data_IF_890375372783
#
_entry.id   IF_890375372783
#
_cell.length_a   1.000
_cell.length_b   1.000
_cell.length_c   1.000
_cell.angle_alpha   90.00
_cell.angle_beta   90.00
_cell.angle_gamma   90.00
#
_symmetry.space_group_name_H-M   'P 1'
#
loop_
_entity.id
_entity.type
_entity.pdbx_description
1 polymer ?
#
# COMPACT_ATOMS: atom_id res chain seq x y z
N UNK A 1 -14.81 24.66 19.50
CA UNK A 1 -13.45 23.28 20.36
C UNK A 1 -13.79 22.47 18.66
N UNK A 2 -12.88 23.03 18.10
CA UNK A 2 -12.75 22.26 16.54
C UNK A 2 -12.22 20.40 16.65
N UNK A 3 -12.72 20.07 17.14
CA UNK A 3 -12.32 18.80 16.96
C UNK A 3 -11.92 18.45 15.71
N UNK A 4 -10.41 18.59 15.30
CA UNK A 4 -9.81 17.87 14.10
C UNK A 4 -10.63 16.94 13.94
N UNK A 5 -10.94 16.36 12.64
CA UNK A 5 -11.47 15.73 12.12
C UNK A 5 -10.30 14.95 11.28
N UNK A 6 -9.54 13.82 11.91
CA UNK A 6 -8.88 13.09 10.88
C UNK A 6 -9.42 11.84 9.82
N UNK A 7 -9.12 12.67 8.76
CA UNK A 7 -9.70 11.94 7.97
C UNK A 7 -8.62 11.34 7.18
N UNK A 8 -9.39 9.34 6.89
CA UNK A 8 -8.59 8.51 6.05
C UNK A 8 -8.42 9.27 4.79
N UNK A 9 -7.62 9.04 4.21
CA UNK A 9 -7.49 9.64 2.51
C UNK A 9 -7.87 8.63 1.67
N UNK A 10 -7.67 7.16 1.71
CA UNK A 10 -7.70 6.13 1.38
C UNK A 10 -7.46 5.69 -0.28
N UNK A 11 -7.07 6.85 -1.20
CA UNK A 11 -6.44 7.05 -2.09
C UNK A 11 -5.69 7.60 -2.58
N UNK A 12 -4.43 7.25 -1.59
CA UNK A 12 -2.99 7.91 -2.14
C UNK A 12 -2.18 7.19 -3.34
N UNK A 13 -2.10 8.02 -4.27
CA UNK A 13 -1.38 7.36 -5.41
C UNK A 13 -0.73 7.95 -6.03
N UNK A 14 -0.20 7.91 -7.53
CA UNK A 14 0.64 9.29 -8.26
C UNK A 14 -0.50 10.07 -8.66
N UNK A 15 -1.48 9.32 -9.17
CA UNK A 15 -2.70 10.28 -10.00
C UNK A 15 -3.43 11.88 -9.30
N UNK A 16 -3.37 11.35 -7.71
CA UNK A 16 -3.84 12.39 -6.80
C UNK A 16 -2.55 12.90 -6.16
N UNK A 17 -1.32 13.23 -6.69
CA UNK A 17 -0.57 13.86 -6.40
C UNK A 17 0.05 14.99 -7.31
N UNK A 18 -0.49 16.66 -7.25
CA UNK A 18 -0.21 17.41 -8.01
C UNK A 18 1.09 18.22 -7.63
N UNK A 19 2.03 18.81 -8.15
CA UNK A 19 3.04 19.32 -8.43
C UNK A 19 3.39 20.24 -9.68
N UNK A 20 3.62 21.64 -8.57
CA UNK A 20 4.23 22.98 -9.73
C UNK A 20 5.27 22.24 -10.71
N UNK A 21 5.67 21.66 -11.87
CA UNK A 21 6.50 21.62 -12.59
C UNK A 21 7.57 22.88 -13.46
N UNK A 22 8.71 23.02 -12.62
CA UNK A 22 8.80 24.37 -13.98
C UNK A 22 10.52 24.06 -14.38
N UNK A 23 10.16 23.56 -15.36
CA UNK A 23 11.43 22.74 -15.83
C UNK A 23 12.58 23.65 -16.69
N UNK A 24 12.48 24.96 -16.45
CA UNK A 24 13.01 25.96 -17.59
C UNK A 24 14.01 27.18 -16.10
N UNK A 25 13.77 26.81 -14.98
CA UNK A 25 14.45 27.73 -13.62
C UNK A 25 15.59 26.50 -12.93
N UNK A 26 16.80 26.68 -13.87
CA UNK A 26 17.85 25.90 -13.13
C UNK A 26 17.95 26.40 -11.91
N UNK A 27 18.20 27.56 -11.28
CA UNK A 27 18.59 28.14 -10.03
C UNK A 27 17.07 27.43 -8.67
N UNK A 28 16.17 27.13 -9.17
CA UNK A 28 14.81 26.45 -8.23
C UNK A 28 14.59 24.82 -8.74
N UNK A 29 13.92 24.58 -7.14
CA UNK A 29 13.79 23.20 -6.98
C UNK A 29 12.79 23.24 -8.59
N UNK A 30 12.93 22.18 -9.13
CA UNK A 30 11.79 21.40 -10.40
C UNK A 30 10.48 21.10 -9.39
N UNK A 31 9.86 21.07 -8.53
CA UNK A 31 8.90 21.51 -7.74
C UNK A 31 8.73 22.03 -6.59
N UNK A 32 8.64 23.10 -6.44
CA UNK A 32 7.71 24.23 -4.79
C UNK A 32 6.83 23.75 -4.87
N UNK A 33 5.99 23.28 -4.85
CA UNK A 33 4.84 22.86 -3.99
C UNK A 33 4.30 21.46 -4.31
N UNK A 34 4.02 20.81 -3.36
CA UNK A 34 3.23 19.21 -3.67
C UNK A 34 2.21 19.49 -3.06
N UNK A 35 1.02 18.88 -3.54
CA UNK A 35 -0.34 18.73 -2.95
C UNK A 35 -0.94 17.76 -3.33
N UNK A 36 -1.59 16.81 -2.14
CA UNK A 36 -2.38 15.42 -2.49
C UNK A 36 -3.98 16.14 -2.75
N UNK A 37 -4.29 15.95 -3.24
CA UNK A 37 -5.75 15.69 -3.88
C UNK A 37 -6.64 14.79 -4.16
N UNK A 38 -7.80 15.32 -4.75
CA UNK A 38 -8.75 13.93 -4.83
C UNK A 38 -9.03 13.54 -3.41
N UNK A 39 -10.00 14.35 -2.69
CA UNK A 39 -10.50 13.54 -1.28
C UNK A 39 -12.18 12.84 -1.45
N UNK A 40 -12.68 12.75 -2.79
CA UNK A 40 -13.83 12.16 -2.58
C UNK A 40 -14.70 11.19 -2.16
N UNK A 41 -13.26 9.86 -2.09
CA UNK A 41 -13.33 9.07 -1.17
C UNK A 41 -12.79 8.91 -0.06
N UNK A 42 -12.62 10.38 0.62
CA UNK A 42 -11.99 10.17 2.30
C UNK A 42 -13.40 9.52 3.11
N UNK A 43 -12.35 8.89 3.86
CA UNK A 43 -13.43 8.53 5.56
C UNK A 43 -13.02 9.39 6.52
N UNK A 44 -14.36 10.14 7.06
CA UNK A 44 -13.90 10.28 8.36
C UNK A 44 -13.71 9.20 9.36
N UNK A 45 -13.01 9.26 10.09
CA UNK A 45 -12.48 8.54 11.35
C UNK A 45 -13.18 9.41 12.64
N UNK A 46 -14.71 8.54 12.45
CA UNK A 46 -15.31 8.93 13.70
C UNK A 46 -14.68 8.26 15.27
N UNK A 47 -15.47 9.02 16.32
CA UNK A 47 -14.94 8.60 17.83
C UNK A 47 -14.90 7.30 17.80
N UNK A 48 -15.43 6.10 17.14
CA UNK A 48 -15.92 4.60 17.50
C UNK A 48 -15.11 3.81 17.09
N UNK A 49 -13.78 3.97 16.50
CA UNK A 49 -12.63 2.71 16.10
C UNK A 49 -12.71 2.94 14.85
N UNK A 50 -11.70 1.88 14.64
CA UNK A 50 -11.14 1.22 13.08
C UNK A 50 -12.43 1.27 11.98
N UNK A 51 -12.19 1.34 10.97
CA UNK A 51 -13.49 1.46 10.07
C UNK A 51 -13.87 0.16 10.19
N UNK A 52 -15.42 -0.08 9.18
CA UNK A 52 -16.17 -1.07 8.96
C UNK A 52 -15.21 -2.71 8.49
N UNK A 53 -14.28 -2.52 7.73
CA UNK A 53 -13.55 -3.52 6.94
C UNK A 53 -14.07 -3.16 5.65
N UNK A 54 -14.49 -2.75 5.45
CA UNK A 54 -14.90 -2.80 3.74
C UNK A 54 -14.18 -2.25 3.08
N UNK A 55 -13.75 -3.09 1.61
CA UNK A 55 -12.54 -2.29 0.46
C UNK A 55 -12.85 -1.73 -0.05
N UNK A 56 -12.13 -0.55 -0.18
CA UNK A 56 -12.19 0.64 -1.03
C UNK A 56 -11.04 0.94 -1.79
N UNK A 57 -11.22 1.64 -2.77
CA UNK A 57 -10.78 1.85 -3.29
C UNK A 57 -9.52 0.87 -5.04
N UNK A 58 -8.77 1.30 -4.97
CA UNK A 58 -7.75 0.11 -6.34
C UNK A 58 -6.91 -0.60 -5.56
N UNK A 59 -7.15 -2.24 -5.88
CA UNK A 59 -6.10 -2.77 -5.08
C UNK A 59 -4.66 -2.76 -5.14
N UNK A 60 -3.68 -2.33 -6.12
CA UNK A 60 -2.41 -2.36 -6.13
C UNK A 60 -2.10 -1.32 -5.32
N UNK A 61 -2.78 -0.27 -4.23
CA UNK A 61 -2.08 0.71 -3.56
C UNK A 61 -3.11 0.64 -2.23
N UNK A 62 -3.98 -0.44 -2.17
CA UNK A 62 -4.89 -0.65 -0.95
C UNK A 62 -3.39 -1.74 0.46
N UNK A 63 -3.99 -1.34 1.69
CA UNK A 63 -2.93 -1.94 2.77
C UNK A 63 -3.62 -3.33 2.60
N UNK A 64 -2.73 -4.56 3.35
CA UNK A 64 -3.39 -5.51 3.48
C UNK A 64 -3.78 -5.82 4.30
N UNK A 65 -4.31 -4.96 5.26
CA UNK A 65 -5.79 -5.08 6.33
C UNK A 65 -7.21 -4.49 5.32
N UNK A 66 -6.78 -3.73 4.56
CA UNK A 66 -8.20 -3.11 3.55
C UNK A 66 -8.18 -4.70 2.68
N UNK A 67 -7.50 -5.09 1.54
CA UNK A 67 -7.64 -6.53 1.29
C UNK A 67 -8.27 -7.70 1.76
N UNK A 68 -7.81 -7.72 3.07
CA UNK A 68 -8.52 -8.74 3.63
C UNK A 68 -9.90 -7.98 4.64
N UNK A 69 -10.65 -7.19 4.13
CA UNK A 69 -11.47 -6.42 4.80
C UNK A 69 -11.46 -6.49 6.46
N UNK A 70 -10.62 -6.47 7.18
CA UNK A 70 -10.29 -6.16 8.48
C UNK A 70 -10.03 -4.48 8.80
N UNK A 71 -10.72 -4.24 9.85
CA UNK A 71 -10.83 -2.66 10.44
C UNK A 71 -9.14 -2.02 10.18
N UNK A 72 -9.54 -1.02 9.61
CA UNK A 72 -8.27 -0.41 9.06
C UNK A 72 -8.49 1.40 9.80
N UNK A 73 -6.87 2.04 9.79
CA UNK A 73 -6.57 2.87 10.36
C UNK A 73 -6.25 3.78 9.28
N UNK A 74 -5.45 4.45 10.05
CA UNK A 74 -4.30 5.63 9.19
C UNK A 74 -3.17 5.27 8.68
N UNK A 75 -2.76 3.46 8.87
CA UNK A 75 -2.00 2.86 8.58
C UNK A 75 -2.38 2.24 7.06
N UNK A 76 -3.52 2.48 6.85
CA UNK A 76 -3.23 2.26 5.29
C UNK A 76 -2.91 3.51 4.69
N UNK A 77 -3.32 4.60 5.18
CA UNK A 77 -2.42 5.66 4.30
C UNK A 77 -1.31 5.52 4.46
N UNK A 78 -0.40 5.33 5.41
CA UNK A 78 1.10 5.23 5.13
C UNK A 78 1.45 3.97 4.35
N UNK A 79 0.68 2.71 3.99
CA UNK A 79 0.84 1.61 2.96
C UNK A 79 0.94 2.33 2.25
N UNK A 80 -0.51 2.70 1.14
CA UNK A 80 -0.20 3.30 -0.06
C UNK A 80 0.75 4.25 -0.35
N UNK A 81 0.90 5.37 0.99
CA UNK A 81 2.17 5.98 0.48
C UNK A 81 3.67 5.60 0.33
N UNK A 82 3.75 4.11 0.93
CA UNK A 82 5.09 3.81 0.99
C UNK A 82 5.10 2.87 -0.72
N UNK A 83 3.67 2.37 -1.01
CA UNK A 83 3.64 1.93 -2.05
C UNK A 83 4.16 2.88 -3.09
N UNK A 84 3.21 4.12 -3.16
CA UNK A 84 3.52 5.49 -4.39
C UNK A 84 5.20 5.72 -4.67
N UNK A 85 5.84 5.75 -3.22
CA UNK A 85 7.45 5.87 -3.25
C UNK A 85 8.08 4.71 -4.12
N UNK A 86 7.82 3.71 -3.86
CA UNK A 86 8.17 2.75 -4.86
C UNK A 86 8.24 3.19 -6.06
N UNK A 87 7.02 3.38 -6.17
CA UNK A 87 7.13 3.67 -7.53
C UNK A 87 7.65 4.51 -8.24
N UNK A 88 7.68 5.60 -7.59
CA UNK A 88 8.45 6.77 -7.83
C UNK A 88 9.70 6.62 -7.92
N UNK A 89 10.17 5.76 -7.04
CA UNK A 89 11.93 5.55 -7.11
C UNK A 89 12.34 4.76 -8.65
N UNK A 90 11.05 3.42 -8.95
CA UNK A 90 11.23 2.47 -10.30
C UNK A 90 10.78 3.79 -11.56
N UNK A 91 10.18 4.96 -10.74
CA UNK A 91 9.33 5.59 -12.46
C UNK A 91 8.79 4.53 -13.42
N UNK A 92 8.25 5.01 -14.49
CA UNK A 92 7.91 4.36 -15.72
C UNK A 92 6.11 3.80 -15.93
N UNK A 93 5.35 4.28 -14.67
CA UNK A 93 4.37 3.86 -14.14
C UNK A 93 4.35 2.26 -13.53
N UNK A 94 5.69 2.25 -12.67
CA UNK A 94 5.90 0.96 -12.15
C UNK A 94 4.96 0.62 -10.62
N UNK A 95 4.60 -0.17 -10.36
CA UNK A 95 3.79 -0.28 -8.73
C UNK A 95 3.91 -1.84 -8.66
N UNK A 96 4.32 -1.91 -7.79
CA UNK A 96 5.26 -3.37 -6.97
C UNK A 96 3.88 -4.05 -6.59
N UNK A 97 2.53 -3.84 -6.41
CA UNK A 97 1.96 -4.83 -6.39
C UNK A 97 0.88 -5.36 -7.53
N UNK A 98 0.93 -4.57 -8.71
CA UNK A 98 0.47 -4.66 -9.98
C UNK A 98 0.10 -6.25 -9.98
N UNK A 99 -0.55 -6.69 -10.47
CA UNK A 99 -0.60 -8.14 -10.78
C UNK A 99 0.44 -8.38 -11.86
N UNK A 100 1.08 -9.85 -12.36
CA UNK A 100 1.73 -10.29 -13.48
C UNK A 100 0.93 -10.50 -14.44
N UNK A 101 0.54 -9.77 -15.18
CA UNK A 101 -0.71 -10.03 -16.29
C UNK A 101 -1.85 -9.77 -16.10
N UNK A 102 -2.80 -10.42 -17.25
CA UNK A 102 -4.14 -9.96 -17.24
C UNK A 102 -4.99 -10.99 -16.81
N UNK A 103 -5.85 -10.10 -15.81
CA UNK A 103 -6.58 -10.69 -14.96
C UNK A 103 -7.50 -10.84 -14.83
N UNK A 104 -8.90 -11.81 -15.16
CA UNK A 104 -10.00 -11.87 -15.26
C UNK A 104 -11.04 -11.16 -14.47
N UNK A 105 -11.32 -11.09 -13.02
CA UNK A 105 -12.11 -10.59 -12.66
C UNK A 105 -11.63 -10.19 -11.25
N UNK A 106 -12.14 -8.98 -10.54
CA UNK A 106 -11.66 -8.33 -9.08
C UNK A 106 -11.05 -9.36 -8.36
N UNK A 107 -12.03 -10.40 -7.98
CA UNK A 107 -11.83 -11.15 -6.50
C UNK A 107 -10.08 -11.53 -6.95
N UNK A 108 -9.89 -12.22 -8.63
CA UNK A 108 -8.47 -12.42 -8.83
C UNK A 108 -7.60 -11.88 -8.39
N UNK A 109 -7.99 -10.27 -8.84
CA UNK A 109 -6.92 -9.27 -9.03
C UNK A 109 -6.52 -9.33 -7.18
N UNK A 110 -7.39 -8.83 -6.73
CA UNK A 110 -7.49 -8.66 -5.26
C UNK A 110 -6.60 -10.25 -4.86
N UNK A 111 -6.93 -11.01 -5.00
CA UNK A 111 -5.81 -12.51 -4.71
C UNK A 111 -4.16 -12.30 -5.45
N UNK A 112 -4.08 -11.72 -6.53
CA UNK A 112 -3.13 -11.60 -6.97
C UNK A 112 -2.06 -10.04 -6.47
N UNK A 113 -2.76 -9.47 -6.34
CA UNK A 113 -2.03 -8.25 -5.16
C UNK A 113 -1.73 -8.86 -3.72
N UNK A 114 -2.54 -9.44 -2.97
CA UNK A 114 -2.12 -10.29 -1.60
C UNK A 114 -1.09 -11.49 -1.58
N UNK A 115 -0.54 -11.79 -3.29
CA UNK A 115 0.62 -12.60 -3.53
C UNK A 115 1.55 -11.70 -3.35
N UNK A 116 1.44 -10.37 -4.10
CA UNK A 116 2.35 -9.88 -4.15
C UNK A 116 2.90 -9.32 -2.72
N UNK A 117 1.63 -8.71 -1.99
CA UNK A 117 2.02 -8.20 -0.56
C UNK A 117 2.76 -9.36 0.02
N UNK A 118 2.85 -10.57 0.24
CA UNK A 118 3.40 -11.69 0.54
C UNK A 118 4.79 -12.05 0.30
N UNK A 119 4.78 -11.85 -1.21
CA UNK A 119 6.38 -11.86 -1.91
C UNK A 119 7.06 -11.03 -1.37
N UNK A 120 6.45 -9.62 -1.46
CA UNK A 120 7.59 -8.58 -1.01
C UNK A 120 7.84 -8.49 0.39
N UNK A 121 6.28 -8.43 1.46
CA UNK A 121 6.74 -8.03 2.51
C UNK A 121 5.90 -8.86 3.61
N UNK A 122 5.68 -10.27 3.33
CA UNK A 122 5.24 -11.09 4.06
C UNK A 122 6.55 -11.93 5.08
N UNK A 123 6.03 -12.82 5.71
CA UNK A 123 4.49 -13.15 5.57
C UNK A 123 3.67 -12.52 6.90
N UNK A 124 2.79 -12.53 6.13
CA UNK A 124 1.44 -12.19 6.91
C UNK A 124 1.12 -12.42 9.04
N UNK A 125 1.04 -11.25 9.85
CA UNK A 125 1.33 -11.47 10.66
C UNK A 125 0.06 -12.97 11.67
N UNK A 126 0.35 -13.59 12.25
CA UNK A 126 -0.80 -14.44 12.84
C UNK A 126 -1.80 -14.06 13.18
N UNK A 127 -2.09 -12.44 13.73
CA UNK A 127 -3.04 -12.10 14.01
C UNK A 127 -4.22 -12.38 12.78
N UNK A 128 -4.04 -11.89 11.75
CA UNK A 128 -4.78 -11.79 10.71
C UNK A 128 -5.34 -13.01 10.39
N UNK A 129 -5.18 -14.10 10.94
CA UNK A 129 -5.98 -15.33 10.93
C UNK A 129 -7.10 -15.41 12.31
N UNK A 130 -6.73 -14.78 13.27
CA UNK A 130 -7.24 -14.32 14.25
C UNK A 130 -9.07 -13.60 14.12
N UNK A 131 -8.73 -13.03 12.90
CA UNK A 131 -9.58 -11.91 12.82
C UNK A 131 -10.38 -11.62 11.08
N UNK A 132 -9.77 -12.46 10.46
CA UNK A 132 -10.03 -12.55 9.24
C UNK A 132 -11.58 -13.38 9.25
N UNK A 133 -12.16 -13.49 7.99
CA UNK A 133 -12.75 -14.22 7.57
C UNK A 133 -12.42 -15.27 6.72
N UNK A 134 -13.60 -16.90 6.83
CA UNK A 134 -12.80 -17.86 6.68
C UNK A 134 -12.21 -18.28 5.24
N UNK A 135 -12.84 -17.24 4.44
CA UNK A 135 -12.49 -16.90 2.71
C UNK A 135 -10.92 -16.30 2.47
N UNK A 136 -10.59 -15.52 3.64
CA UNK A 136 -9.06 -14.80 4.11
C UNK A 136 -8.59 -15.54 4.45
N UNK A 137 -8.76 -16.37 5.45
CA UNK A 137 -7.87 -17.55 6.23
C UNK A 137 -7.34 -18.23 5.51
N UNK A 138 -7.90 -18.85 4.08
CA UNK A 138 -7.76 -20.14 3.33
C UNK A 138 -6.93 -19.27 2.42
N UNK A 139 -7.03 -18.23 2.37
CA UNK A 139 -5.83 -17.57 1.21
C UNK A 139 -4.56 -17.13 2.29
N UNK A 140 -4.74 -16.60 3.30
CA UNK A 140 -3.56 -16.96 4.28
C UNK A 140 -2.11 -18.18 4.25
N UNK A 141 -3.19 -19.27 4.72
CA UNK A 141 -3.07 -20.40 4.50
C UNK A 141 -2.40 -21.54 3.46
N UNK A 142 -2.96 -21.24 1.91
CA UNK A 142 -2.52 -21.14 0.51
C UNK A 142 -1.17 -20.71 0.32
N UNK A 143 -1.17 -19.59 0.84
CA UNK A 143 0.16 -18.15 0.58
C UNK A 143 1.32 -18.89 1.35
N UNK A 144 1.57 -19.46 2.38
CA UNK A 144 1.60 -20.16 3.11
C UNK A 144 2.47 -21.65 3.09
N UNK A 145 1.42 -22.15 2.13
CA UNK A 145 1.85 -23.74 1.93
C UNK A 145 2.78 -23.35 0.08
N UNK A 146 3.02 -22.43 -0.16
CA UNK A 146 2.73 -22.15 -1.60
C UNK A 146 4.49 -21.53 -1.81
N UNK A 147 4.92 -20.48 -0.82
CA UNK A 147 6.02 -19.79 -0.48
C UNK A 147 6.99 -20.57 0.72
N UNK A 148 8.10 -20.72 0.41
CA UNK A 148 9.46 -20.61 1.13
C UNK A 148 9.72 -19.39 1.63
N UNK A 149 10.31 -19.59 3.00
CA UNK A 149 10.86 -18.29 3.44
C UNK A 149 12.12 -17.39 2.69
N UNK A 150 12.48 -18.31 1.46
CA UNK A 150 13.18 -17.74 0.63
C UNK A 150 12.71 -17.54 -0.19
N UNK A 151 11.42 -17.51 -0.40
CA UNK A 151 10.60 -16.64 -1.34
C UNK A 151 9.97 -15.18 -1.28
N UNK A 152 9.54 -15.19 0.47
CA UNK A 152 9.03 -13.79 1.17
C UNK A 152 10.26 -13.03 1.51
N UNK A 153 9.26 -11.87 2.59
CA UNK A 153 10.44 -10.47 2.19
C UNK A 153 11.57 -10.26 1.16
N UNK A 154 11.05 -10.18 -0.27
CA UNK A 154 11.90 -10.09 -0.84
C UNK A 154 12.57 -8.64 -0.87
N UNK A 155 11.62 -7.77 -0.43
CA UNK A 155 11.94 -6.38 -0.43
C UNK A 155 12.91 -5.74 0.88
N UNK A 156 13.37 -6.85 1.49
CA UNK A 156 15.11 -7.23 2.45
C UNK A 156 15.57 -7.15 2.15
N UNK A 157 15.79 -7.70 0.97
CA UNK A 157 16.58 -8.52 -0.13
C UNK A 157 16.86 -7.79 -1.10
N UNK A 158 16.37 -6.66 -1.29
CA UNK A 158 16.64 -5.74 -3.13
C UNK A 158 17.66 -5.34 -2.82
N UNK A 159 17.98 -5.00 -4.06
CA UNK A 159 19.92 -4.83 -4.17
C UNK A 159 20.17 -3.46 -3.82
N UNK A 160 21.15 -2.94 -3.70
CA UNK A 160 21.15 -1.26 -3.81
C UNK A 160 21.43 -0.38 -4.98
N UNK A 161 21.59 -1.12 -6.13
CA UNK A 161 21.34 -0.54 -7.15
C UNK A 161 19.52 -0.31 -7.87
N UNK A 162 18.82 -0.76 -7.07
CA UNK A 162 17.42 -0.56 -7.46
C UNK A 162 16.76 0.46 -6.71
N UNK A 163 17.32 -0.04 -5.17
CA UNK A 163 16.51 0.95 -3.78
C UNK A 163 17.96 1.45 -2.97
N UNK A 164 18.13 2.21 -2.44
CA UNK A 164 19.35 3.03 -1.69
C UNK A 164 19.01 2.40 -0.54
N UNK A 165 19.93 2.13 0.32
CA UNK A 165 20.09 1.15 1.75
C UNK A 165 18.35 2.26 2.48
N UNK A 166 19.58 3.78 2.52
CA UNK A 166 18.53 5.05 3.19
C UNK A 166 16.65 5.04 3.18
N UNK A 167 16.21 4.38 1.64
CA UNK A 167 15.11 4.27 0.90
C UNK A 167 14.26 2.94 1.58
N UNK A 168 15.71 1.83 1.27
CA UNK A 168 14.72 0.68 1.37
C UNK A 168 14.62 0.60 3.46
N UNK A 169 15.57 0.59 4.02
CA UNK A 169 15.53 0.41 5.48
C UNK A 169 14.27 1.89 6.12
N UNK A 170 14.00 2.63 5.22
CA UNK A 170 12.82 3.71 5.59
C UNK A 170 11.66 3.17 4.92
N UNK A 171 11.11 2.41 3.74
CA UNK A 171 10.09 1.97 3.62
C UNK A 171 9.99 0.72 4.27
N UNK A 172 10.96 -0.15 4.86
CA UNK A 172 11.11 -1.01 5.38
C UNK A 172 10.34 -1.18 6.84
N UNK A 173 10.51 0.26 7.60
CA UNK A 173 9.56 0.74 8.94
C UNK A 173 8.80 1.51 8.80
N UNK A 174 8.50 1.88 7.66
CA UNK A 174 6.90 2.78 7.50
C UNK A 174 5.62 1.63 7.02
N UNK A 175 6.15 0.71 5.88
CA UNK A 175 5.26 -0.20 5.69
C UNK A 175 5.72 -1.42 6.44
N UNK A 176 4.10 -2.12 7.53
CA UNK A 176 3.58 -2.86 8.08
C UNK A 176 2.58 -3.42 8.06
N UNK A 177 3.18 -4.80 8.27
CA UNK A 177 1.68 -5.91 7.82
C UNK A 177 1.38 -6.07 9.33
N UNK A 178 0.40 -5.05 9.59
CA UNK A 178 -0.54 -4.84 10.89
C UNK A 178 -1.68 -4.66 11.41
#
# INVERSE_FOLDING_TARGET
MFTQIVNLIIDIKPDNVFINYHPNNPEEDRFQDIKLGDFGDTYPIDAYGPSSGAFVGIPEWASPEMMFELPWTTATDIWSFGALLISLIYGGNFNLFAPQGPVADLPEEQLAVLVQHYQWFGPFPKKFREIAREDAMMVVERLEQEFTPEMTSLFRRISRKEVSSGDRDFLLRIMKLD
#
